data_IF_752725664361
#
_entry.id   IF_752725664361
#
_cell.length_a   1.000
_cell.length_b   1.000
_cell.length_c   1.000
_cell.angle_alpha   90.00
_cell.angle_beta   90.00
_cell.angle_gamma   90.00
#
_symmetry.space_group_name_H-M   'P 1'
#
loop_
_entity.id
_entity.type
_entity.pdbx_description
1 polymer ?
#
# COMPACT_ATOMS: atom_id res chain seq x y z
N UNK A 1 -0.09 -8.43 8.78
CA UNK A 1 -0.21 -8.04 7.08
C UNK A 1 1.09 -9.24 6.72
N UNK A 2 0.40 -9.62 5.39
CA UNK A 2 1.45 -10.24 4.46
C UNK A 2 1.99 -9.67 3.54
N UNK A 3 2.74 -9.68 2.82
CA UNK A 3 3.14 -8.93 1.47
C UNK A 3 3.49 -9.92 0.70
N UNK A 4 3.06 -10.58 -0.78
CA UNK A 4 3.02 -10.98 -1.55
C UNK A 4 3.97 -10.42 -2.98
N UNK A 5 4.71 -10.73 -3.58
CA UNK A 5 5.49 -10.11 -4.74
C UNK A 5 4.58 -11.20 -5.82
N UNK A 6 3.76 -10.83 -6.56
CA UNK A 6 2.67 -11.62 -7.58
C UNK A 6 3.57 -11.37 -8.87
N UNK A 7 3.84 -9.72 -9.01
CA UNK A 7 4.75 -10.32 -10.80
C UNK A 7 5.98 -9.08 -10.32
N UNK A 8 6.76 -8.60 -11.38
CA UNK A 8 7.39 -7.41 -11.20
C UNK A 8 7.04 -5.88 -10.85
N UNK A 9 5.25 -6.16 -11.12
CA UNK A 9 4.54 -4.46 -10.91
C UNK A 9 3.31 -5.10 -10.09
N UNK A 10 3.53 -5.67 -9.45
CA UNK A 10 2.10 -6.19 -8.50
C UNK A 10 2.38 -6.44 -7.48
N UNK A 11 2.57 -6.00 -5.86
CA UNK A 11 2.03 -6.30 -4.86
C UNK A 11 0.77 -6.80 -4.39
N UNK A 12 0.79 -8.06 -3.82
CA UNK A 12 -0.60 -8.31 -3.41
C UNK A 12 -0.41 -8.09 -1.36
N UNK A 13 -1.22 -7.38 -0.86
CA UNK A 13 -1.65 -7.52 0.38
C UNK A 13 -2.60 -8.20 1.26
N UNK A 14 -2.07 -8.86 1.95
CA UNK A 14 -3.12 -9.60 2.46
C UNK A 14 -3.27 -9.28 4.27
N UNK A 15 -4.43 -8.90 4.70
CA UNK A 15 -4.30 -8.61 6.35
C UNK A 15 -4.47 -9.87 6.79
N UNK A 16 -4.24 -10.00 8.02
CA UNK A 16 -3.64 -10.81 8.90
C UNK A 16 -4.68 -10.78 10.22
N UNK A 17 -5.38 -9.64 10.78
CA UNK A 17 -6.18 -9.07 11.62
C UNK A 17 -7.66 -8.21 11.63
N UNK A 18 -8.14 -8.15 12.10
CA UNK A 18 -9.43 -7.44 11.50
C UNK A 18 -8.68 -6.03 11.97
N UNK A 19 -8.21 -5.34 12.47
CA UNK A 19 -7.48 -4.20 12.35
C UNK A 19 -6.63 -3.39 11.39
N UNK A 20 -5.88 -4.82 10.02
CA UNK A 20 -5.47 -4.52 9.33
C UNK A 20 -6.36 -4.74 7.86
N UNK A 21 -7.56 -5.26 8.00
CA UNK A 21 -8.52 -5.68 7.34
C UNK A 21 -9.09 -3.90 7.40
N UNK A 22 -9.28 -2.96 8.23
CA UNK A 22 -10.19 -2.13 8.34
C UNK A 22 -9.18 -0.81 7.88
N UNK A 23 -7.89 -0.86 7.81
CA UNK A 23 -7.10 -0.21 7.33
C UNK A 23 -6.74 -0.31 5.89
N UNK A 24 -6.63 -1.26 5.49
CA UNK A 24 -6.37 -1.61 3.99
C UNK A 24 -7.98 -1.34 3.09
N UNK A 25 -9.00 -1.68 3.91
CA UNK A 25 -10.26 -1.06 3.09
C UNK A 25 -10.28 0.53 3.25
N UNK A 26 -10.08 1.26 4.21
CA UNK A 26 -9.32 2.39 4.56
C UNK A 26 -8.54 3.10 3.23
N UNK A 27 -7.50 2.10 3.14
CA UNK A 27 -6.13 2.54 2.05
C UNK A 27 -7.02 2.51 0.46
N UNK A 28 -7.61 1.21 0.21
CA UNK A 28 -8.56 0.87 -1.01
C UNK A 28 -9.33 2.26 -1.55
N UNK A 29 -10.06 2.49 -0.63
CA UNK A 29 -11.23 3.93 -0.87
C UNK A 29 -10.16 5.25 -1.16
N UNK A 30 -9.11 5.17 -0.68
CA UNK A 30 -8.16 6.81 -0.86
C UNK A 30 -7.35 6.36 -2.38
N UNK A 31 -7.46 5.33 -2.69
CA UNK A 31 -6.46 4.65 -4.00
C UNK A 31 -7.20 4.95 -4.99
N UNK A 32 -8.48 4.26 -5.01
CA UNK A 32 -9.17 3.62 -6.05
C UNK A 32 -10.07 5.30 -6.20
N UNK A 33 -10.55 5.49 -7.12
CA UNK A 33 -11.44 6.24 -7.58
C UNK A 33 -11.89 5.99 -9.10
N UNK A 34 -13.86 5.78 -8.79
CA UNK A 34 -14.36 5.48 -9.64
C UNK A 34 -14.51 6.34 -10.97
N UNK A 35 -14.43 7.49 -10.83
CA UNK A 35 -14.69 8.71 -11.68
C UNK A 35 -13.24 9.55 -12.62
N UNK A 36 -12.29 8.89 -11.88
CA UNK A 36 -10.77 9.65 -12.62
C UNK A 36 -9.93 8.43 -11.87
N UNK A 37 -8.20 8.50 -12.89
CA UNK A 37 -7.58 7.65 -13.05
C UNK A 37 -7.53 7.43 -11.19
N UNK A 38 -7.18 5.70 -10.89
CA UNK A 38 -6.80 5.62 -9.67
C UNK A 38 -5.00 6.24 -9.14
N UNK A 39 -4.53 6.60 -8.24
CA UNK A 39 -4.01 6.92 -7.19
C UNK A 39 -2.53 6.14 -7.24
N UNK A 40 -1.60 6.11 -7.35
CA UNK A 40 -0.09 5.52 -7.35
C UNK A 40 0.56 6.30 -5.86
N UNK A 41 0.89 4.53 -5.51
CA UNK A 41 1.74 4.71 -4.22
C UNK A 41 3.43 4.96 -4.44
N UNK A 42 3.87 5.89 -4.20
CA UNK A 42 4.86 6.51 -4.25
C UNK A 42 5.91 6.39 -3.10
N UNK A 43 7.20 5.52 -3.40
CA UNK A 43 7.77 5.26 -2.22
C UNK A 43 8.54 6.73 -1.73
N UNK A 44 8.38 6.81 -0.27
CA UNK A 44 8.95 7.90 0.32
C UNK A 44 10.84 7.55 0.97
N UNK A 45 11.53 8.08 0.47
CA UNK A 45 12.91 8.03 1.28
C UNK A 45 13.34 6.67 1.36
N UNK A 46 13.97 5.84 2.13
CA UNK A 46 14.20 4.60 2.34
C UNK A 46 13.92 3.63 3.29
N UNK A 47 13.73 2.42 2.79
CA UNK A 47 12.94 1.71 3.84
C UNK A 47 14.47 0.78 4.06
N UNK A 48 14.71 0.64 5.48
CA UNK A 48 15.51 -0.51 6.01
C UNK A 48 15.11 -1.37 7.41
N UNK A 49 15.32 -2.79 6.99
CA UNK A 49 14.45 -3.74 7.57
C UNK A 49 15.20 -3.71 9.35
N UNK A 50 16.16 -3.20 9.49
CA UNK A 50 16.85 -3.18 10.31
C UNK A 50 16.84 -1.79 11.36
N UNK A 51 16.48 -0.86 10.77
CA UNK A 51 16.66 0.70 11.38
C UNK A 51 15.02 1.17 11.22
N UNK A 52 13.98 0.39 10.54
CA UNK A 52 12.67 1.56 10.01
C UNK A 52 11.58 0.57 10.99
N UNK A 53 10.65 1.11 10.70
CA UNK A 53 9.28 0.37 11.90
C UNK A 53 8.34 -0.06 10.59
N UNK A 54 8.39 0.57 9.63
CA UNK A 54 7.60 0.47 8.32
C UNK A 54 8.56 1.14 6.88
N UNK A 55 7.75 0.61 5.74
CA UNK A 55 8.07 1.54 4.72
C UNK A 55 6.90 2.48 4.50
N UNK A 56 7.42 3.77 3.94
CA UNK A 56 6.34 5.13 4.05
C UNK A 56 6.01 5.06 2.27
N UNK A 57 4.96 5.53 2.03
CA UNK A 57 4.35 5.57 0.66
C UNK A 57 3.74 6.86 0.81
N UNK A 58 3.55 7.86 -0.28
CA UNK A 58 2.75 9.02 -0.47
C UNK A 58 2.17 8.17 -1.66
N UNK A 59 0.98 9.14 -1.44
CA UNK A 59 -0.03 9.20 -2.25
C UNK A 59 -0.17 9.96 -3.38
N UNK A 60 -0.27 9.53 -4.46
CA UNK A 60 -0.49 10.72 -5.96
C UNK A 60 -1.17 10.47 -7.01
N UNK A 61 -1.64 11.47 -7.46
CA UNK A 61 -2.17 10.92 -8.85
C UNK A 61 -1.36 10.68 -10.47
N UNK A 62 -1.91 9.89 -10.52
CA UNK A 62 -1.22 9.11 -11.73
C UNK A 62 -1.07 9.83 -13.11
#
# INVERSE_FOLDING_TARGET
MKISIESPTIVKMIPESDHEKEALDALWKVVIRCDEPSKVLCPVGSYMPTADEGANFAIQDQ
#
